data_IF_138984781488
#
_entry.id   IF_138984781488
#
_cell.length_a   1.000
_cell.length_b   1.000
_cell.length_c   1.000
_cell.angle_alpha   90.00
_cell.angle_beta   90.00
_cell.angle_gamma   90.00
#
_symmetry.space_group_name_H-M   'P 1'
#
loop_
_entity.id
_entity.type
_entity.pdbx_description
1 polymer ?
#
# COMPACT_ATOMS: atom_id res chain seq x y z
N UNK A 1 11.00 -17.82 4.18
CA UNK A 1 11.38 -17.19 2.60
C UNK A 1 12.92 -16.77 2.66
N UNK A 2 13.25 -17.23 1.65
CA UNK A 2 14.39 -16.26 1.22
C UNK A 2 14.20 -14.96 0.24
N UNK A 3 14.81 -13.93 -0.27
CA UNK A 3 14.29 -12.62 -0.62
C UNK A 3 14.03 -12.94 -1.96
N UNK A 4 14.75 -14.03 -3.14
CA UNK A 4 14.20 -14.50 -4.37
C UNK A 4 13.03 -14.96 -4.49
N UNK A 5 12.29 -15.90 -3.67
CA UNK A 5 11.07 -16.38 -3.37
C UNK A 5 10.14 -15.09 -2.95
N UNK A 6 9.71 -14.41 -2.22
CA UNK A 6 9.73 -13.04 -2.07
C UNK A 6 8.70 -12.32 -3.06
N UNK A 7 10.22 -11.79 -4.06
CA UNK A 7 9.97 -10.97 -5.19
C UNK A 7 9.06 -11.75 -5.95
N UNK A 8 9.41 -13.28 -6.34
CA UNK A 8 8.62 -13.98 -7.50
C UNK A 8 7.39 -14.28 -7.13
N UNK A 9 7.08 -13.96 -5.60
CA UNK A 9 5.70 -14.27 -5.63
C UNK A 9 4.98 -13.20 -5.58
N UNK A 10 5.91 -11.89 -5.20
CA UNK A 10 5.30 -10.66 -4.95
C UNK A 10 4.92 -10.68 -6.46
N UNK A 11 5.68 -10.96 -7.33
CA UNK A 11 5.55 -10.60 -9.16
C UNK A 11 4.56 -10.98 -9.97
N UNK A 12 4.37 -12.29 -9.00
CA UNK A 12 2.92 -13.17 -9.62
C UNK A 12 1.76 -13.09 -9.76
N UNK A 13 1.88 -12.37 -7.85
CA UNK A 13 0.52 -11.33 -7.48
C UNK A 13 0.55 -10.24 -8.27
N UNK A 14 1.37 -9.50 -8.62
CA UNK A 14 0.87 -8.39 -9.64
C UNK A 14 0.56 -8.63 -10.77
N UNK A 15 0.87 -9.22 -11.46
CA UNK A 15 0.97 -10.17 -13.01
C UNK A 15 -0.78 -10.55 -12.63
N UNK A 16 -1.07 -11.04 -11.70
CA UNK A 16 -2.81 -11.77 -11.84
C UNK A 16 -3.71 -11.40 -11.63
N UNK A 17 -3.04 -10.34 -10.06
CA UNK A 17 -4.32 -9.12 -9.54
C UNK A 17 -4.63 -8.01 -9.72
N UNK A 18 -3.52 -7.60 -10.85
CA UNK A 18 -3.24 -6.07 -11.17
C UNK A 18 -4.77 -5.94 -12.79
N UNK A 19 -5.68 -6.11 -12.47
CA UNK A 19 -6.51 -6.27 -13.74
C UNK A 19 -7.90 -5.11 -13.39
N UNK A 20 -8.40 -4.81 -14.44
CA UNK A 20 -10.03 -4.37 -14.16
C UNK A 20 -10.62 -5.24 -13.78
N UNK A 21 -10.64 -5.89 -13.87
CA UNK A 21 -11.90 -7.38 -13.79
C UNK A 21 -11.68 -8.42 -12.58
N UNK A 22 -10.09 -7.98 -12.07
CA UNK A 22 -10.21 -8.72 -10.66
C UNK A 22 -10.82 -8.25 -9.19
N UNK A 23 -10.89 -9.41 -8.25
CA UNK A 23 -11.46 -9.17 -6.93
C UNK A 23 -10.36 -7.87 -6.16
N UNK A 24 -10.70 -7.83 -5.48
CA UNK A 24 -9.45 -7.00 -4.15
C UNK A 24 -8.60 -7.76 -3.93
N UNK A 25 -7.29 -7.90 -4.01
CA UNK A 25 -6.13 -8.48 -3.05
C UNK A 25 -5.64 -7.74 -2.35
N UNK A 26 -5.17 -8.46 -1.24
CA UNK A 26 -4.24 -7.28 0.09
C UNK A 26 -3.45 -8.15 -0.19
N UNK A 27 -2.04 -7.93 -0.05
CA UNK A 27 -0.78 -8.06 0.71
C UNK A 27 -0.12 -6.98 1.88
N UNK A 28 -0.14 -8.34 3.12
CA UNK A 28 0.35 -7.77 3.97
C UNK A 28 1.51 -8.19 3.97
N UNK A 29 2.79 -7.58 4.76
CA UNK A 29 4.06 -8.48 4.63
C UNK A 29 4.92 -7.48 5.86
N UNK A 30 5.54 -7.95 7.05
CA UNK A 30 6.61 -6.82 7.44
C UNK A 30 7.55 -6.70 6.59
N UNK A 31 7.98 -7.01 5.57
CA UNK A 31 9.42 -6.78 5.00
C UNK A 31 9.57 -6.06 3.64
N UNK A 32 10.27 -4.96 4.01
CA UNK A 32 10.64 -4.01 2.92
C UNK A 32 11.69 -4.29 2.06
N UNK A 33 11.14 -5.38 0.81
CA UNK A 33 12.03 -5.25 0.05
C UNK A 33 12.12 -4.35 -1.09
N UNK A 34 13.00 -3.79 -1.02
CA UNK A 34 13.50 -3.23 -2.22
C UNK A 34 13.44 -3.12 -3.25
N UNK A 35 13.23 -2.09 -4.29
CA UNK A 35 13.24 -2.96 -5.77
C UNK A 35 12.01 -3.73 -6.59
N UNK A 36 11.01 -3.89 -5.70
CA UNK A 36 9.69 -4.34 -5.78
C UNK A 36 9.05 -3.96 -7.39
N UNK A 37 8.21 -4.92 -8.13
CA UNK A 37 7.23 -4.02 -9.41
C UNK A 37 5.80 -3.05 -8.32
N UNK A 38 5.76 -2.50 -9.46
CA UNK A 38 4.28 -1.85 -8.94
C UNK A 38 3.84 -1.57 -9.93
N UNK A 39 2.65 -1.72 -9.95
CA UNK A 39 0.78 -1.36 -11.05
C UNK A 39 0.44 -0.34 -10.62
N UNK A 40 -0.16 0.93 -11.55
CA UNK A 40 -0.91 1.78 -11.02
C UNK A 40 -2.45 1.38 -10.39
N UNK A 41 -2.72 0.37 -10.82
CA UNK A 41 -4.31 -0.36 -9.99
C UNK A 41 -3.73 -0.52 -8.72
N UNK A 42 -2.48 -0.80 -7.87
CA UNK A 42 -2.38 -0.87 -6.78
C UNK A 42 -1.69 0.73 -5.62
N UNK A 43 -3.10 0.15 -4.62
CA UNK A 43 -2.39 0.93 -3.74
C UNK A 43 -1.76 0.53 -2.41
N UNK A 44 -0.19 1.33 -2.33
CA UNK A 44 0.61 0.68 -1.03
C UNK A 44 0.65 1.93 0.11
N UNK A 45 0.30 0.77 1.15
CA UNK A 45 -0.06 1.46 2.68
C UNK A 45 0.83 1.09 3.39
N UNK A 46 1.45 1.87 4.04
CA UNK A 46 2.93 1.92 4.96
C UNK A 46 2.27 1.98 6.62
N UNK A 47 2.30 0.83 7.09
CA UNK A 47 1.89 0.79 8.70
C UNK A 47 2.92 1.38 9.56
N UNK A 48 3.11 1.92 10.07
CA UNK A 48 4.13 2.31 10.94
C UNK A 48 3.93 2.11 12.60
N UNK A 49 4.41 0.84 13.24
CA UNK A 49 4.25 1.03 14.61
C UNK A 49 5.51 1.30 15.16
N UNK A 50 5.39 1.99 16.73
CA UNK A 50 6.27 2.05 17.67
C UNK A 50 6.37 3.72 18.02
N UNK A 51 7.60 3.47 18.96
CA UNK A 51 7.55 4.97 20.12
C UNK A 51 7.90 5.87 19.16
N UNK A 52 7.81 6.16 17.98
CA UNK A 52 8.13 7.29 17.29
C UNK A 52 7.12 7.89 16.80
N UNK A 53 5.71 7.27 17.10
CA UNK A 53 4.36 7.85 16.47
C UNK A 53 4.13 8.73 17.47
N UNK A 54 3.26 10.11 16.98
CA UNK A 54 2.60 10.98 18.30
C UNK A 54 1.36 9.95 18.77
N UNK A 55 1.33 10.65 20.51
CA UNK A 55 0.48 10.15 21.47
C UNK A 55 -1.12 10.06 20.49
N UNK A 56 -1.96 11.00 20.01
CA UNK A 56 -2.56 10.83 19.54
C UNK A 56 -2.52 11.40 18.24
N UNK A 57 -3.37 10.40 17.36
CA UNK A 57 -3.49 10.12 15.91
C UNK A 57 -4.64 11.48 15.65
N UNK A 58 -4.11 12.56 14.47
CA UNK A 58 -4.85 13.92 14.28
C UNK A 58 -5.94 13.46 13.14
N UNK A 59 -7.11 12.54 13.37
CA UNK A 59 -7.98 12.19 12.35
C UNK A 59 -8.38 12.90 11.35
N UNK A 60 -9.05 14.20 12.16
CA UNK A 60 -10.09 15.02 11.49
C UNK A 60 -8.82 15.94 10.63
N UNK A 61 -7.73 16.38 11.15
CA UNK A 61 -6.82 17.07 10.63
C UNK A 61 -6.64 16.49 8.71
N UNK A 62 -6.46 14.80 9.10
CA UNK A 62 -5.77 14.08 8.01
C UNK A 62 -7.29 14.01 7.32
N UNK A 63 -8.33 13.82 7.64
CA UNK A 63 -9.95 13.59 6.88
C UNK A 63 -10.10 14.83 5.76
N UNK A 64 -10.07 16.02 6.79
CA UNK A 64 -10.34 17.65 6.11
C UNK A 64 -9.42 17.93 4.60
N UNK A 65 -7.94 16.90 5.16
CA UNK A 65 -6.79 17.52 4.00
C UNK A 65 -7.25 16.32 2.66
N UNK A 66 -7.76 14.87 3.16
CA UNK A 66 -8.33 13.88 1.96
C UNK A 66 -9.39 14.42 1.59
N UNK A 67 -10.49 15.00 2.20
CA UNK A 67 -11.50 15.63 1.74
C UNK A 67 -11.18 16.90 0.38
N UNK A 68 -10.46 17.83 0.89
CA UNK A 68 -10.10 19.09 0.02
C UNK A 68 -9.05 18.07 -1.09
N UNK A 69 -8.43 17.28 -1.59
CA UNK A 69 -7.52 16.87 -2.16
C UNK A 69 -8.42 16.64 -3.67
N UNK A 70 -9.51 15.35 -2.27
CA UNK A 70 -10.69 15.01 -3.58
C UNK A 70 -11.49 15.91 -4.16
N UNK A 71 -11.95 17.11 -3.68
CA UNK A 71 -12.56 18.42 -4.30
C UNK A 71 -11.76 18.47 -5.54
N UNK A 72 -10.12 18.79 -5.51
CA UNK A 72 -9.60 19.31 -6.38
C UNK A 72 -9.29 18.18 -7.56
N UNK A 73 -9.76 17.08 -7.60
CA UNK A 73 -9.16 15.91 -8.64
C UNK A 73 -10.56 15.81 -9.56
N UNK A 74 -11.91 16.56 -9.21
CA UNK A 74 -12.75 16.74 -10.36
C UNK A 74 -12.77 18.16 -10.59
#
# INVERSE_FOLDING_TARGET
>A
MDRRAERWVHDQLVETTCRESASQYFLITPKLLFGLKYHPLMRVLCVNNGDWIPPAFKLGYWLDKAKAKRAQAH
#
